data_IF_291777851719
#
_entry.id   IF_291777851719
#
_cell.length_a   1.000
_cell.length_b   1.000
_cell.length_c   1.000
_cell.angle_alpha   90.00
_cell.angle_beta   90.00
_cell.angle_gamma   90.00
#
_symmetry.space_group_name_H-M   'P 1'
#
loop_
_entity.id
_entity.type
_entity.pdbx_description
1 polymer ?
#
# COMPACT_ATOMS: atom_id res chain seq x y z
N UNK A 1 24.55 32.03 -83.10
CA UNK A 1 23.80 31.49 -83.42
C UNK A 1 24.17 29.88 -83.04
N UNK A 2 23.07 29.61 -82.06
CA UNK A 2 22.77 28.30 -81.59
C UNK A 2 23.34 27.48 -80.43
N UNK A 3 23.21 26.76 -79.64
CA UNK A 3 21.04 26.51 -78.86
C UNK A 3 21.54 25.82 -77.75
N UNK A 4 20.89 25.54 -76.83
CA UNK A 4 20.84 24.98 -75.40
C UNK A 4 21.06 23.69 -75.25
N UNK A 5 21.64 23.33 -74.26
CA UNK A 5 20.77 22.00 -73.17
C UNK A 5 21.54 21.28 -71.57
N UNK A 6 20.74 21.20 -70.75
CA UNK A 6 20.80 20.44 -69.93
C UNK A 6 21.93 19.66 -69.24
N UNK A 7 22.36 19.88 -67.91
CA UNK A 7 22.01 18.63 -66.66
C UNK A 7 22.62 17.76 -66.43
N UNK A 8 22.94 17.73 -64.80
CA UNK A 8 23.42 16.24 -64.08
C UNK A 8 24.32 16.17 -63.33
N UNK A 9 24.74 16.51 -62.20
CA UNK A 9 24.13 15.63 -60.49
C UNK A 9 25.61 14.42 -60.40
N UNK A 10 26.19 14.65 -59.36
CA UNK A 10 26.64 13.66 -58.42
C UNK A 10 27.68 14.84 -57.02
N UNK A 11 26.92 15.04 -56.23
CA UNK A 11 28.15 15.49 -55.29
C UNK A 11 27.62 14.07 -54.03
N UNK A 12 28.60 13.35 -53.60
CA UNK A 12 28.40 12.12 -52.49
C UNK A 12 29.33 12.59 -51.54
N UNK A 13 27.99 13.35 -50.53
CA UNK A 13 29.18 13.88 -49.06
C UNK A 13 28.83 12.22 -48.89
N UNK A 14 30.17 11.83 -47.95
CA UNK A 14 29.96 10.53 -47.29
C UNK A 14 30.20 10.97 -45.50
N UNK A 15 28.68 10.96 -45.12
CA UNK A 15 28.69 11.55 -43.73
C UNK A 15 29.35 9.79 -42.88
N UNK A 16 30.67 10.43 -42.43
CA UNK A 16 30.60 9.12 -41.23
C UNK A 16 29.31 9.08 -39.60
N UNK A 17 28.84 8.15 -40.03
CA UNK A 17 28.23 7.98 -38.63
C UNK A 17 29.05 8.47 -37.05
N UNK A 18 28.28 8.99 -36.22
CA UNK A 18 29.43 9.17 -35.19
C UNK A 18 29.26 7.42 -34.62
N UNK A 19 30.70 7.33 -33.84
CA UNK A 19 30.66 5.79 -32.86
C UNK A 19 29.79 5.36 -32.22
N UNK A 20 28.76 6.42 -31.86
CA UNK A 20 27.95 6.09 -30.61
C UNK A 20 26.64 4.88 -31.66
N UNK A 21 25.95 5.42 -32.64
CA UNK A 21 25.63 4.32 -33.65
C UNK A 21 26.18 3.07 -33.74
N UNK A 22 27.26 3.36 -33.83
CA UNK A 22 27.87 1.68 -34.24
C UNK A 22 28.07 0.49 -32.93
N UNK A 23 28.24 1.68 -31.99
CA UNK A 23 27.99 0.58 -30.63
C UNK A 23 26.16 0.20 -29.90
N UNK A 24 25.57 1.08 -30.51
CA UNK A 24 24.26 0.98 -30.70
C UNK A 24 23.87 -0.67 -31.31
N UNK A 25 24.57 -0.71 -32.50
CA UNK A 25 24.27 -1.54 -33.70
C UNK A 25 24.71 -2.94 -32.91
N UNK A 26 26.08 -2.99 -32.21
CA UNK A 26 26.88 -4.16 -31.99
C UNK A 26 26.16 -4.49 -30.68
N UNK A 27 25.52 -3.78 -29.71
CA UNK A 27 25.01 -3.98 -29.08
C UNK A 27 23.30 -5.19 -29.35
N UNK A 28 23.16 -4.42 -30.13
CA UNK A 28 21.82 -5.09 -30.62
C UNK A 28 22.23 -6.84 -30.92
N UNK A 29 22.88 -6.56 -31.80
CA UNK A 29 23.77 -7.53 -33.01
C UNK A 29 24.30 -9.18 -31.68
N UNK A 30 24.72 -8.28 -30.61
CA UNK A 30 25.15 -9.09 -29.96
C UNK A 30 24.34 -9.79 -28.29
N UNK A 31 23.21 -9.21 -29.09
CA UNK A 31 21.87 -10.01 -28.12
C UNK A 31 22.18 -9.68 -26.56
N UNK A 32 22.82 -8.57 -26.33
CA UNK A 32 23.16 -7.98 -25.10
C UNK A 32 22.26 -7.08 -24.62
N UNK A 33 21.31 -6.44 -25.53
CA UNK A 33 19.81 -5.44 -25.03
C UNK A 33 18.93 -6.55 -24.72
N UNK A 34 18.49 -7.23 -25.23
CA UNK A 34 17.28 -8.49 -25.21
C UNK A 34 17.59 -9.05 -23.96
N UNK A 35 19.23 -9.31 -23.48
CA UNK A 35 18.91 -10.61 -22.28
C UNK A 35 18.93 -9.71 -21.15
N UNK A 36 18.75 -8.55 -21.13
CA UNK A 36 18.74 -7.46 -19.85
C UNK A 36 17.40 -6.99 -19.88
N UNK A 37 16.85 -6.76 -20.73
CA UNK A 37 15.54 -6.56 -21.23
C UNK A 37 14.37 -7.65 -20.78
N UNK A 38 14.79 -8.95 -21.25
CA UNK A 38 13.86 -10.65 -20.39
C UNK A 38 14.19 -10.37 -19.10
N UNK A 39 15.07 -10.21 -18.54
CA UNK A 39 15.27 -10.02 -17.16
C UNK A 39 14.95 -9.40 -16.29
N UNK A 40 14.65 -7.77 -16.93
CA UNK A 40 14.15 -6.70 -16.17
C UNK A 40 12.60 -7.39 -16.32
N UNK A 41 12.02 -7.90 -17.60
CA UNK A 41 10.47 -8.55 -17.61
C UNK A 41 10.44 -8.89 -16.74
N UNK A 42 11.06 -10.24 -16.37
CA UNK A 42 11.28 -11.06 -15.32
C UNK A 42 11.10 -10.63 -13.98
N UNK A 43 12.16 -9.69 -14.00
CA UNK A 43 12.08 -9.38 -12.35
C UNK A 43 10.84 -8.36 -11.97
N UNK A 44 10.49 -7.67 -13.05
CA UNK A 44 9.07 -7.20 -12.89
C UNK A 44 8.25 -7.91 -12.58
N UNK A 45 7.56 -8.82 -13.16
CA UNK A 45 6.81 -9.97 -13.02
C UNK A 45 6.71 -10.78 -11.60
N UNK A 46 7.90 -11.15 -11.10
CA UNK A 46 8.29 -12.07 -10.09
C UNK A 46 7.95 -10.86 -8.29
N UNK A 47 8.20 -9.57 -9.19
CA UNK A 47 7.80 -8.61 -8.22
C UNK A 47 6.58 -8.64 -7.35
N UNK A 48 5.58 -8.37 -8.79
CA UNK A 48 4.55 -8.59 -9.08
C UNK A 48 3.42 -9.64 -8.28
N UNK A 49 3.77 -10.42 -8.65
CA UNK A 49 3.52 -11.55 -7.95
C UNK A 49 3.74 -11.86 -6.19
N UNK A 50 4.98 -11.52 -6.01
CA UNK A 50 5.48 -11.17 -4.47
C UNK A 50 4.85 -9.97 -3.74
N UNK A 51 4.09 -9.31 -4.30
CA UNK A 51 3.54 -8.35 -3.78
C UNK A 51 1.95 -8.50 -4.11
N UNK A 52 1.71 -9.61 -5.16
CA UNK A 52 -0.13 -10.34 -4.73
C UNK A 52 -0.16 -10.51 -3.41
N UNK A 53 0.84 -11.66 -3.35
CA UNK A 53 0.99 -12.74 -2.13
C UNK A 53 1.04 -12.39 -0.76
N UNK A 54 2.07 -11.10 -0.58
CA UNK A 54 2.19 -10.02 0.19
C UNK A 54 0.76 -9.27 0.92
N UNK A 55 0.31 -8.90 -0.01
CA UNK A 55 -0.98 -7.72 -0.01
C UNK A 55 -2.27 -8.67 0.31
N UNK A 56 -2.56 -10.34 -0.40
CA UNK A 56 -3.23 -11.19 -0.17
C UNK A 56 -3.72 -11.98 1.38
N UNK A 57 -2.14 -11.91 1.82
CA UNK A 57 -1.84 -12.15 3.18
C UNK A 57 -2.00 -11.19 4.28
N UNK A 58 -1.65 -9.75 3.89
CA UNK A 58 -1.94 -8.75 4.87
C UNK A 58 -3.76 -8.38 4.85
N UNK A 59 -4.13 -8.90 3.92
CA UNK A 59 -5.59 -8.31 3.76
C UNK A 59 -6.68 -9.81 4.23
N UNK A 60 -6.01 -10.74 4.59
CA UNK A 60 -6.93 -12.11 4.85
C UNK A 60 -6.54 -12.06 6.78
N UNK A 61 -5.43 -11.24 7.07
CA UNK A 61 -4.98 -11.30 8.08
C UNK A 61 -5.74 -10.63 8.81
N UNK A 62 -6.15 -9.17 8.62
CA UNK A 62 -6.35 -8.21 8.99
C UNK A 62 -7.74 -8.23 8.85
N UNK A 63 -8.51 -8.78 7.97
CA UNK A 63 -9.85 -8.71 7.94
C UNK A 63 -10.83 -9.93 8.36
N UNK A 64 -10.25 -10.96 8.85
CA UNK A 64 -10.76 -11.68 9.62
C UNK A 64 -11.04 -11.43 11.15
N UNK A 65 -11.78 -12.06 12.00
CA UNK A 65 -12.51 -12.55 13.28
C UNK A 65 -11.22 -12.17 13.88
N UNK A 66 -10.87 -11.14 15.19
CA UNK A 66 -9.65 -11.02 15.52
C UNK A 66 -8.12 -10.53 15.42
N UNK A 67 -8.33 -10.19 13.84
CA UNK A 67 -7.18 -9.69 13.21
C UNK A 67 -6.40 -8.52 13.18
N UNK A 68 -7.15 -7.66 13.89
CA UNK A 68 -7.33 -6.58 15.06
C UNK A 68 -7.24 -6.40 16.23
N UNK A 69 -8.00 -7.45 16.85
CA UNK A 69 -8.59 -7.26 18.28
C UNK A 69 -7.37 -8.00 19.17
N UNK A 70 -7.16 -9.03 18.99
CA UNK A 70 -5.94 -9.90 19.34
C UNK A 70 -4.70 -9.96 18.89
N UNK A 71 -4.13 -9.08 17.49
CA UNK A 71 -2.92 -8.20 17.47
C UNK A 71 -2.41 -7.46 17.97
N UNK A 72 -1.51 -7.55 18.70
CA UNK A 72 -1.21 -6.56 20.26
C UNK A 72 -0.38 -5.49 18.90
N UNK A 73 0.01 -5.65 17.95
CA UNK A 73 0.66 -5.13 17.07
C UNK A 73 0.30 -3.86 16.13
N UNK A 74 -0.92 -4.23 16.46
CA UNK A 74 -2.09 -3.19 15.44
C UNK A 74 -3.50 -3.38 16.13
N UNK A 75 -3.77 -3.42 16.97
CA UNK A 75 -4.52 -3.37 18.30
C UNK A 75 -5.00 -2.17 18.22
N UNK A 76 -6.40 -1.46 17.66
CA UNK A 76 -7.10 -0.23 17.75
C UNK A 76 -7.31 0.15 19.45
N UNK A 77 -6.50 0.78 20.04
CA UNK A 77 -7.03 1.33 21.37
C UNK A 77 -7.79 2.78 21.23
N UNK A 78 -8.15 2.98 22.76
CA UNK A 78 -8.36 4.09 22.59
C UNK A 78 -7.66 5.47 22.48
N UNK A 79 -7.77 6.47 21.88
CA UNK A 79 -7.29 7.95 21.02
C UNK A 79 -6.52 8.14 22.38
N UNK A 80 -5.33 8.84 22.10
CA UNK A 80 -4.36 9.12 23.21
C UNK A 80 -5.24 10.42 24.00
N UNK A 81 -6.20 11.16 23.59
CA UNK A 81 -6.48 12.36 24.02
C UNK A 81 -7.75 11.78 24.98
N UNK A 82 -8.09 10.39 24.47
CA UNK A 82 -9.03 10.19 25.72
C UNK A 82 -8.97 9.01 26.63
N UNK A 83 -7.49 8.56 27.05
CA UNK A 83 -7.17 7.65 28.27
C UNK A 83 -7.39 8.20 29.53
N UNK A 84 -7.44 9.24 29.74
CA UNK A 84 -7.43 10.20 30.89
C UNK A 84 -9.09 10.12 31.44
N UNK A 85 -9.96 9.83 30.81
CA UNK A 85 -11.28 9.67 30.31
C UNK A 85 -11.78 8.01 30.54
N UNK A 86 -11.07 7.83 29.77
CA UNK A 86 -10.90 6.00 29.63
C UNK A 86 -10.82 5.56 31.20
N UNK A 87 -9.70 5.52 31.73
CA UNK A 87 -9.15 5.31 33.06
C UNK A 87 -10.31 5.91 34.63
N UNK A 88 -10.49 7.03 34.12
CA UNK A 88 -11.91 7.49 35.21
C UNK A 88 -13.08 6.47 35.23
N UNK A 89 -13.73 6.35 33.44
CA UNK A 89 -14.77 5.15 33.42
C UNK A 89 -14.36 3.57 34.17
N UNK A 90 -12.94 3.32 33.82
CA UNK A 90 -12.64 2.22 34.14
C UNK A 90 -12.61 1.79 35.93
N UNK A 91 -12.10 3.28 36.86
CA UNK A 91 -12.02 3.31 38.31
C UNK A 91 -13.46 3.12 38.80
N UNK A 92 -14.51 3.71 38.06
CA UNK A 92 -16.19 3.65 38.42
C UNK A 92 -16.71 2.40 38.45
N UNK A 93 -15.82 1.70 37.70
CA UNK A 93 -16.89 0.30 37.06
C UNK A 93 -16.75 0.45 35.69
N UNK A 94 -17.05 1.40 35.05
CA UNK A 94 -17.59 1.15 33.66
C UNK A 94 -16.35 0.44 32.77
N UNK A 95 -15.43 0.20 32.89
CA UNK A 95 -14.32 -1.02 31.89
C UNK A 95 -14.83 -1.79 30.98
N UNK A 96 -16.05 -2.75 31.65
CA UNK A 96 -16.24 -3.59 30.31
C UNK A 96 -16.86 -2.40 29.22
N UNK A 97 -17.59 -1.48 29.36
CA UNK A 97 -18.15 -0.31 28.27
C UNK A 97 -16.93 0.33 27.40
N UNK A 98 -15.75 0.42 28.09
CA UNK A 98 -14.67 0.60 27.05
C UNK A 98 -14.09 -0.45 26.56
N UNK A 99 -14.27 -1.82 27.11
CA UNK A 99 -13.30 -3.40 26.18
C UNK A 99 -14.46 -3.37 25.02
N UNK A 100 -15.59 -2.75 25.23
CA UNK A 100 -16.92 -3.08 24.05
C UNK A 100 -16.62 -2.03 23.09
N UNK A 101 -16.62 -0.90 23.74
CA UNK A 101 -16.08 -0.19 22.25
C UNK A 101 -14.70 -0.03 21.71
N UNK A 102 -13.41 -0.40 22.33
CA UNK A 102 -12.20 -0.88 21.88
C UNK A 102 -12.82 -2.14 20.78
N UNK A 103 -13.03 -2.90 21.41
CA UNK A 103 -14.13 -3.91 20.39
C UNK A 103 -14.48 -3.73 19.48
N UNK A 104 -15.96 -2.49 19.60
CA UNK A 104 -16.34 -2.34 18.03
C UNK A 104 -15.44 -1.42 17.15
N UNK A 105 -14.01 -0.14 17.39
CA UNK A 105 -13.64 0.08 16.70
C UNK A 105 -12.31 -1.02 15.96
N UNK A 106 -12.30 -2.50 16.51
CA UNK A 106 -11.45 -3.47 15.72
C UNK A 106 -11.91 -3.30 15.13
N UNK A 107 -13.22 -4.13 15.55
CA UNK A 107 -14.14 -4.81 14.48
C UNK A 107 -14.86 -3.94 12.98
N UNK A 108 -14.65 -2.90 13.04
CA UNK A 108 -15.08 -1.91 12.25
C UNK A 108 -13.63 -2.22 11.48
N UNK A 109 -12.09 -2.28 11.91
CA UNK A 109 -11.12 -1.91 11.27
C UNK A 109 -10.87 -3.21 10.33
N UNK A 110 -11.47 -4.49 11.13
CA UNK A 110 -11.71 -5.88 10.22
C UNK A 110 -12.21 -6.16 9.48
N UNK A 111 -13.72 -5.42 9.40
CA UNK A 111 -14.72 -5.18 8.49
C UNK A 111 -14.36 -4.61 7.07
N UNK A 112 -13.59 -3.53 7.36
CA UNK A 112 -12.57 -2.75 6.08
C UNK A 112 -11.60 -3.17 5.64
N UNK A 113 -11.07 -3.67 6.27
CA UNK A 113 -9.55 -4.75 5.37
C UNK A 113 -9.96 -5.09 4.20
N UNK A 114 -10.94 -6.47 3.94
CA UNK A 114 -11.59 -6.74 2.88
C UNK A 114 -11.27 -5.81 1.42
N UNK A 115 -11.49 -4.67 1.68
CA UNK A 115 -12.26 -2.94 0.47
C UNK A 115 -10.81 -3.27 -0.18
N UNK A 116 -9.04 -3.48 0.79
CA UNK A 116 -8.34 -3.15 -0.06
C UNK A 116 -7.33 -4.17 -0.88
N UNK A 117 -8.44 -5.31 -0.98
CA UNK A 117 -7.92 -6.48 -2.05
C UNK A 117 -8.13 -6.08 -3.40
N UNK A 118 -9.33 -5.07 -4.00
CA UNK A 118 -9.02 -4.96 -5.44
C UNK A 118 -8.28 -3.88 -5.19
N UNK A 119 -8.24 -2.90 -4.70
CA UNK A 119 -7.19 -1.49 -4.63
C UNK A 119 -5.98 -2.07 -4.51
N UNK A 120 -4.96 -3.07 -3.92
CA UNK A 120 -3.57 -3.63 -4.25
C UNK A 120 -3.93 -3.90 -5.40
N UNK A 121 -4.84 -4.91 -5.85
CA UNK A 121 -4.33 -5.73 -7.31
C UNK A 121 -4.62 -4.37 -8.09
N UNK A 122 -5.35 -3.55 -8.12
CA UNK A 122 -5.33 -1.96 -9.02
C UNK A 122 -3.47 -1.75 -9.26
N UNK A 123 -3.22 -1.28 -8.13
CA UNK A 123 -1.92 -0.92 -8.19
C UNK A 123 -0.77 -1.72 -8.07
N UNK A 124 -1.27 -3.18 -7.91
CA UNK A 124 0.29 -3.67 -8.46
C UNK A 124 0.23 -3.89 -9.66
N UNK A 125 -1.16 -4.13 -10.61
CA UNK A 125 -1.06 -3.88 -12.24
C UNK A 125 -0.30 -2.43 -12.50
N UNK A 126 -0.68 -1.61 -12.37
CA UNK A 126 0.22 -0.13 -12.22
C UNK A 126 1.80 -0.29 -12.08
N UNK A 127 2.51 -1.17 -11.51
CA UNK A 127 4.16 -1.07 -10.85
C UNK A 127 4.62 -0.95 -12.55
N UNK A 128 5.48 -0.32 -12.24
CA UNK A 128 6.12 -0.47 -14.38
C UNK A 128 7.93 -1.23 -13.62
N UNK A 129 8.48 -1.27 -14.82
CA UNK A 129 9.70 -2.07 -14.48
C UNK A 129 10.54 -1.03 -13.44
N UNK A 130 10.60 0.30 -13.72
CA UNK A 130 11.66 1.14 -13.08
C UNK A 130 11.17 1.31 -11.39
N UNK A 131 9.73 1.22 -11.13
CA UNK A 131 9.39 0.90 -9.64
C UNK A 131 9.82 -0.72 -9.08
N UNK A 132 9.61 -1.30 -10.01
CA UNK A 132 9.94 -2.62 -9.91
C UNK A 132 11.40 -2.61 -8.98
N UNK A 133 12.40 -2.47 -9.81
CA UNK A 133 13.79 -2.40 -9.84
C UNK A 133 14.14 -1.50 -8.28
N UNK A 134 13.31 -0.06 -8.40
CA UNK A 134 12.77 0.78 -7.20
C UNK A 134 12.64 0.42 -5.79
N UNK A 135 11.89 -0.94 -6.00
CA UNK A 135 11.33 -1.57 -4.94
C UNK A 135 12.48 -2.50 -4.39
N UNK A 136 13.01 -3.45 -5.90
CA UNK A 136 13.99 -4.27 -5.52
C UNK A 136 15.10 -4.25 -4.44
N UNK A 137 15.75 -2.72 -5.11
CA UNK A 137 16.84 -2.08 -4.62
C UNK A 137 16.85 -1.47 -3.06
N UNK A 138 15.56 -1.37 -2.91
CA UNK A 138 14.92 -0.95 -1.72
C UNK A 138 14.59 -1.94 -0.01
N UNK A 139 14.82 -0.97 0.66
CA UNK A 139 15.02 -1.67 1.96
C UNK A 139 13.74 -2.38 2.66
N UNK A 140 13.62 -2.97 3.49
CA UNK A 140 13.03 -4.32 4.02
C UNK A 140 11.23 -3.82 3.83
N UNK A 141 11.11 -2.71 3.89
CA UNK A 141 9.69 -2.12 3.78
C UNK A 141 9.24 -1.42 1.90
N UNK A 142 10.40 -1.22 1.08
CA UNK A 142 9.94 -0.44 -0.10
C UNK A 142 8.47 -0.68 -0.72
N UNK A 143 8.52 -2.32 -0.78
CA UNK A 143 6.79 -2.03 -1.62
C UNK A 143 5.89 -2.06 -0.81
N UNK A 144 5.95 -1.59 0.46
CA UNK A 144 4.73 -1.15 1.54
C UNK A 144 4.39 0.22 1.36
N UNK A 145 5.94 0.83 1.33
CA UNK A 145 6.28 2.22 1.07
C UNK A 145 5.37 2.82 -0.06
N UNK A 146 5.63 2.08 -1.44
CA UNK A 146 5.37 2.50 -2.62
C UNK A 146 3.22 2.03 -2.51
N UNK A 147 3.11 1.21 -1.57
CA UNK A 147 1.54 0.82 -1.76
C UNK A 147 1.06 2.01 -1.47
N UNK A 148 1.40 2.70 0.31
CA UNK A 148 1.29 3.58 0.87
C UNK A 148 0.92 4.61 0.16
N UNK A 149 2.04 5.02 -0.81
CA UNK A 149 2.16 6.36 -1.44
C UNK A 149 0.70 6.11 -2.62
N UNK A 150 0.52 5.31 -2.96
CA UNK A 150 -0.58 4.87 -4.18
C UNK A 150 -1.78 5.10 -4.14
N UNK A 151 -1.84 4.26 -2.69
CA UNK A 151 -3.28 3.54 -2.37
C UNK A 151 -3.97 4.15 -1.11
N UNK A 152 -3.37 5.36 -0.44
CA UNK A 152 -3.96 5.34 1.35
C UNK A 152 -4.88 5.99 1.19
N UNK A 153 -5.13 6.87 0.02
CA UNK A 153 -6.16 7.82 -0.77
C UNK A 153 -7.60 6.72 -0.56
N UNK A 154 -7.39 5.92 -2.01
CA UNK A 154 -8.48 5.52 -2.65
C UNK A 154 -9.01 4.37 -1.19
N UNK A 155 -8.37 4.11 -0.47
CA UNK A 155 -8.27 2.89 0.50
C UNK A 155 -9.44 3.81 1.57
N UNK A 156 -8.62 5.17 2.02
CA UNK A 156 -9.44 5.83 3.23
C UNK A 156 -10.42 6.58 2.63
N UNK A 157 -10.95 6.40 1.50
CA UNK A 157 -12.50 6.55 0.29
C UNK A 157 -13.17 5.41 0.74
N UNK A 158 -12.67 4.06 0.69
CA UNK A 158 -13.49 2.74 0.75
C UNK A 158 -13.78 2.33 1.95
N UNK A 159 -12.59 2.61 2.84
CA UNK A 159 -12.83 2.04 4.29
C UNK A 159 -13.81 2.90 4.93
N UNK A 160 -13.82 4.17 4.96
CA UNK A 160 -14.87 5.36 5.71
C UNK A 160 -16.29 4.93 5.64
N UNK A 161 -17.24 4.25 4.88
CA UNK A 161 -18.23 3.93 4.87
C UNK A 161 -18.71 2.44 5.62
N UNK A 162 -17.50 1.48 5.16
CA UNK A 162 -17.26 0.36 6.12
C UNK A 162 -17.65 0.59 7.45
N UNK A 163 -16.42 1.34 7.65
CA UNK A 163 -15.94 1.57 9.08
C UNK A 163 -17.53 2.34 9.62
N UNK A 164 -17.79 3.30 9.41
CA UNK A 164 -19.28 4.16 10.30
C UNK A 164 -20.70 3.40 10.02
N UNK A 165 -20.44 2.16 9.01
CA UNK A 165 -22.04 1.22 9.64
C UNK A 165 -21.62 0.22 10.51
N UNK A 166 -19.91 0.04 10.64
CA UNK A 166 -19.49 -1.36 11.67
C UNK A 166 -19.64 -0.55 12.52
N UNK A 167 -19.39 0.58 12.94
CA UNK A 167 -19.41 1.44 14.46
C UNK A 167 -20.92 1.24 15.01
N UNK A 168 -21.54 2.11 14.03
CA UNK A 168 -23.34 2.33 13.98
C UNK A 168 -23.76 0.69 14.62
N UNK A 169 -23.52 -0.01 14.56
CA UNK A 169 -23.91 -1.45 15.04
C UNK A 169 -23.96 -1.87 16.64
N UNK A 170 -22.84 -1.16 17.17
CA UNK A 170 -22.36 -1.27 18.45
C UNK A 170 -22.99 -0.55 19.34
N UNK A 171 -23.69 -0.37 20.12
CA UNK A 171 -24.76 0.45 21.37
C UNK A 171 -23.68 1.27 21.77
N UNK A 172 -22.62 0.86 22.17
CA UNK A 172 -21.59 1.52 23.18
C UNK A 172 -20.78 2.94 22.14
N UNK A 173 -20.66 2.72 20.53
CA UNK A 173 -20.22 3.71 20.04
C UNK A 173 -21.02 4.58 19.83
N UNK A 174 -22.56 3.97 19.28
CA UNK A 174 -23.24 5.25 20.13
C UNK A 174 -23.64 6.09 21.33
N UNK A 175 -23.76 5.36 21.96
CA UNK A 175 -23.71 6.13 22.89
C UNK A 175 -22.37 6.77 23.69
N UNK A 176 -21.04 7.03 23.47
CA UNK A 176 -19.89 7.66 22.44
C UNK A 176 -20.44 8.63 22.10
N UNK A 177 -20.82 8.44 20.80
CA UNK A 177 -20.94 9.61 19.65
C UNK A 177 -21.90 10.55 20.20
N UNK A 178 -22.78 9.96 20.80
CA UNK A 178 -24.16 10.71 21.91
C UNK A 178 -23.17 11.79 23.20
N UNK A 179 -22.69 11.05 24.18
CA UNK A 179 -21.77 11.90 25.00
C UNK A 179 -20.90 13.01 24.32
N UNK A 180 -19.71 12.79 23.10
CA UNK A 180 -19.09 14.13 23.08
C UNK A 180 -19.62 14.69 22.24
N UNK A 181 -20.93 14.43 21.51
CA UNK A 181 -22.09 15.38 20.80
C UNK A 181 -22.49 16.22 21.91
N UNK A 182 -23.21 15.78 23.40
CA UNK A 182 -23.59 16.95 24.28
C UNK A 182 -22.39 17.80 24.74
N UNK A 183 -20.84 17.01 24.96
CA UNK A 183 -19.70 18.00 25.21
C UNK A 183 -19.59 19.07 23.83
N UNK A 184 -19.59 18.69 22.43
CA UNK A 184 -19.81 20.12 21.87
C UNK A 184 -20.59 21.10 21.86
N UNK A 185 -21.49 20.47 22.53
CA UNK A 185 -22.77 21.81 22.81
C UNK A 185 -22.54 23.03 23.78
N UNK A 186 -21.50 22.79 25.05
CA UNK A 186 -21.16 23.47 25.60
C UNK A 186 -20.29 25.30 25.37
N UNK A 187 -20.92 26.09 25.23
CA UNK A 187 -19.96 27.12 24.66
C UNK A 187 -18.75 27.36 25.50
N UNK A 188 -17.82 27.46 24.91
CA UNK A 188 -16.48 27.45 25.85
C UNK A 188 -15.53 26.15 25.93
N UNK A 189 -16.37 24.86 25.91
CA UNK A 189 -15.14 23.41 25.67
C UNK A 189 -14.82 23.36 24.91
N UNK A 190 -13.67 23.92 24.81
CA UNK A 190 -12.66 22.88 23.85
C UNK A 190 -13.39 21.60 23.54
N UNK A 191 -13.71 21.45 22.23
CA UNK A 191 -14.40 20.14 22.20
C UNK A 191 -13.01 19.32 21.57
N UNK A 192 -12.51 18.57 22.04
CA UNK A 192 -11.64 17.39 21.17
C UNK A 192 -12.32 16.77 19.90
N UNK A 193 -12.61 17.66 18.66
CA UNK A 193 -13.28 17.32 17.85
C UNK A 193 -12.26 15.91 16.73
N UNK A 194 -12.55 14.75 18.00
CA UNK A 194 -12.38 13.90 17.70
C UNK A 194 -13.28 13.14 16.56
N UNK A 195 -13.19 12.55 15.16
CA UNK A 195 -13.89 12.04 14.58
C UNK A 195 -13.19 10.84 14.59
N UNK A 196 -13.73 9.75 15.16
CA UNK A 196 -13.69 8.27 15.76
C UNK A 196 -13.68 7.49 14.57
N UNK A 197 -14.62 8.02 13.84
CA UNK A 197 -14.64 7.19 12.22
C UNK A 197 -13.27 7.05 11.53
N UNK A 198 -12.72 8.82 11.33
CA UNK A 198 -11.87 8.93 10.76
C UNK A 198 -10.32 8.16 11.79
N UNK A 199 -10.12 8.40 13.12
CA UNK A 199 -9.37 7.62 14.27
C UNK A 199 -9.01 6.60 13.19
N UNK A 200 -10.34 5.41 13.21
CA UNK A 200 -10.75 4.34 13.15
C UNK A 200 -10.30 3.38 11.79
N UNK A 201 -10.41 4.60 10.94
CA UNK A 201 -10.11 4.65 9.62
C UNK A 201 -8.40 4.40 9.41
N UNK A 202 -7.48 5.61 9.99
CA UNK A 202 -6.51 5.46 9.95
C UNK A 202 -5.88 4.55 10.56
N UNK A 203 -6.53 4.41 12.07
CA UNK A 203 -5.43 3.44 12.54
C UNK A 203 -5.51 2.01 11.89
N UNK A 204 -6.57 1.41 11.25
CA UNK A 204 -7.02 0.54 10.16
C UNK A 204 -5.87 0.40 8.73
N UNK A 205 -5.81 1.59 8.26
CA UNK A 205 -4.73 1.79 7.33
C UNK A 205 -3.54 1.44 7.80
N UNK A 206 -3.24 2.16 9.67
CA UNK A 206 -1.69 1.33 9.84
C UNK A 206 -1.63 0.74 9.89
N UNK A 207 -2.37 -0.64 10.35
CA UNK A 207 -2.55 -1.75 10.90
C UNK A 207 -2.37 -2.77 9.56
N UNK A 208 -3.14 -2.37 8.35
CA UNK A 208 -2.76 -3.24 7.20
C UNK A 208 -1.70 -3.02 6.36
N UNK A 209 -0.92 -1.44 6.64
CA UNK A 209 0.28 -1.56 5.81
C UNK A 209 1.42 -1.79 7.07
N UNK A 210 1.34 -1.99 8.34
CA UNK A 210 2.58 -2.78 8.98
C UNK A 210 2.42 -4.29 8.63
N UNK A 211 0.90 -4.89 8.95
CA UNK A 211 0.97 -6.37 8.09
C UNK A 211 1.32 -6.41 6.83
N UNK A 212 1.42 -5.50 6.19
CA UNK A 212 1.83 -5.69 4.50
C UNK A 212 3.48 -5.72 4.23
N UNK A 213 3.96 -4.83 5.19
CA UNK A 213 5.68 -5.02 5.80
C UNK A 213 6.08 -5.93 6.18
N UNK A 214 5.07 -6.44 7.10
CA UNK A 214 5.80 -7.60 8.06
C UNK A 214 5.59 -9.03 6.25
N UNK A 215 4.95 -9.17 5.93
CA UNK A 215 4.47 -9.89 5.14
C UNK A 215 5.86 -9.98 3.86
N UNK A 216 6.35 -8.25 3.66
CA UNK A 216 7.58 -8.15 2.76
C UNK A 216 8.79 -8.58 3.08
N UNK A 217 9.17 -8.25 4.38
CA UNK A 217 10.04 -9.00 5.34
C UNK A 217 10.39 -9.97 4.99
N UNK A 218 9.16 -10.98 5.07
CA UNK A 218 9.10 -11.97 5.35
C UNK A 218 9.86 -12.69 4.23
N UNK A 219 9.04 -12.18 3.11
CA UNK A 219 9.48 -12.60 1.16
C UNK A 219 10.79 -12.38 1.20
N UNK A 220 11.33 -10.88 1.28
CA UNK A 220 12.94 -10.65 1.83
C UNK A 220 13.90 -11.90 2.48
N UNK A 221 13.60 -11.71 3.38
CA UNK A 221 14.37 -12.57 4.85
C UNK A 221 14.30 -14.20 4.70
N UNK A 222 13.07 -14.23 4.36
CA UNK A 222 12.54 -16.44 4.16
C UNK A 222 12.55 -16.93 3.08
N UNK A 223 13.17 -17.91 2.52
CA UNK A 223 13.62 -18.45 1.25
C UNK A 223 12.14 -19.23 1.43
N UNK A 224 11.78 -20.13 2.39
CA UNK A 224 10.76 -20.84 2.39
C UNK A 224 9.09 -19.69 1.92
N UNK A 225 9.51 -18.39 2.47
CA UNK A 225 8.51 -17.68 1.96
C UNK A 225 8.45 -17.37 0.22
N UNK A 226 9.47 -17.47 -0.12
CA UNK A 226 9.16 -17.31 -1.72
C UNK A 226 8.44 -18.68 -2.68
N UNK A 227 7.29 -18.63 -2.63
CA UNK A 227 6.51 -19.83 -3.11
C UNK A 227 6.20 -20.15 -4.17
N UNK A 228 7.00 -19.14 -4.91
CA UNK A 228 7.07 -19.28 -6.27
C UNK A 228 8.71 -19.53 -7.16
N UNK A 229 8.63 -20.21 -8.10
CA UNK A 229 10.40 -20.06 -8.99
C UNK A 229 10.63 -18.71 -9.24
N UNK A 230 9.40 -17.62 -9.58
CA UNK A 230 10.15 -16.52 -9.64
C UNK A 230 10.01 -15.69 -8.58
N UNK A 231 9.99 -15.86 -7.83
CA UNK A 231 10.03 -15.50 -6.36
C UNK A 231 11.40 -15.82 -5.96
N UNK A 232 11.70 -17.10 -5.82
CA UNK A 232 13.27 -17.50 -5.86
C UNK A 232 14.31 -16.98 -6.52
N UNK A 233 14.33 -16.73 -7.84
CA UNK A 233 15.23 -16.17 -8.76
C UNK A 233 15.39 -14.94 -8.84
N UNK A 234 14.20 -14.04 -8.36
CA UNK A 234 14.20 -12.55 -7.97
C UNK A 234 15.23 -12.28 -6.77
N UNK A 235 14.87 -13.15 -5.80
CA UNK A 235 15.47 -13.06 -4.58
C UNK A 235 16.55 -13.47 -3.85
N UNK A 236 17.27 -14.31 -4.74
CA UNK A 236 17.98 -15.12 -4.13
C UNK A 236 19.80 -14.48 -4.46
N UNK A 237 19.28 -13.23 -5.22
CA UNK A 237 20.94 -12.65 -5.97
C UNK A 237 21.61 -11.56 -4.75
#
# INVERSE_FOLDING_TARGET
MHLRLLVGLAAFLISSPPASAQLEQIGKKLGLGSKAQLGDTKIASGLKEALKVGAENAVKLTGKTDGYYRNEAIKILMPKNLRSMEKGIRAVGGGQKIDEFELSMNRAAESAAPEARRIFADAILKVTIEDARKILNGGDTAATDYFKSKTTGELTIAFRPIVERSMDKFTVAQQWNALVGQFRSIPFARSPSLDINQYVVGKALDGLFFMLGQEEKKIRTDPAARVTSLLKEVFTR
#
